data_IF_471122152296
#
_entry.id   IF_471122152296
#
_cell.length_a   1.000
_cell.length_b   1.000
_cell.length_c   1.000
_cell.angle_alpha   90.00
_cell.angle_beta   90.00
_cell.angle_gamma   90.00
#
_symmetry.space_group_name_H-M   'P 1'
#
loop_
_entity.id
_entity.type
_entity.pdbx_description
1 polymer ?
#
# COMPACT_ATOMS: atom_id res chain seq x y z
N UNK A 1 3.16 -12.30 20.42
CA UNK A 1 3.97 -12.21 21.56
C UNK A 1 3.96 -11.56 22.54
N UNK A 2 4.47 -10.33 22.67
CA UNK A 2 3.59 -9.43 23.72
C UNK A 2 1.99 -8.87 23.33
N UNK A 3 1.07 -8.73 23.89
CA UNK A 3 -0.35 -8.67 23.29
C UNK A 3 -1.18 -9.65 22.73
N UNK A 4 -0.34 -10.75 22.68
CA UNK A 4 -0.99 -11.89 22.36
C UNK A 4 -1.91 -12.13 21.24
N UNK A 5 -1.36 -11.52 19.85
CA UNK A 5 -1.89 -11.60 18.62
C UNK A 5 -0.80 -12.72 18.21
N UNK A 6 -2.12 -13.51 17.06
CA UNK A 6 -1.34 -14.48 16.28
C UNK A 6 -1.29 -13.91 14.67
N UNK A 7 -1.16 -12.85 14.43
CA UNK A 7 -0.37 -12.36 13.40
C UNK A 7 -0.06 -10.79 13.59
N UNK A 8 1.34 -10.63 13.02
CA UNK A 8 1.61 -9.24 12.96
C UNK A 8 0.68 -8.07 12.62
N UNK A 9 -0.09 -8.46 11.93
CA UNK A 9 -1.37 -7.45 11.00
C UNK A 9 -2.19 -7.43 12.04
N UNK A 10 -2.62 -7.87 13.39
CA UNK A 10 -3.32 -7.60 14.35
C UNK A 10 -2.68 -6.40 15.23
N UNK A 11 -1.38 -6.61 15.39
CA UNK A 11 -1.18 -5.34 16.12
C UNK A 11 -1.29 -3.81 15.76
N UNK A 12 -1.30 -3.25 16.65
CA UNK A 12 -1.85 -2.01 17.04
C UNK A 12 -1.15 -1.38 15.82
N UNK A 13 0.35 -1.73 15.30
CA UNK A 13 0.78 -0.38 14.08
C UNK A 13 0.10 -0.82 12.73
N UNK A 14 0.03 -2.04 12.78
CA UNK A 14 -0.48 -2.72 11.14
C UNK A 14 -1.95 -2.82 10.94
N UNK A 15 -2.70 -2.76 12.08
CA UNK A 15 -4.00 -3.82 11.69
C UNK A 15 -4.85 -2.04 11.54
N UNK A 16 -4.33 -0.97 11.64
CA UNK A 16 -5.04 0.53 11.16
C UNK A 16 -4.66 0.03 9.48
N UNK A 17 -3.37 -0.10 8.90
CA UNK A 17 -3.07 0.04 7.56
C UNK A 17 -4.06 -1.11 7.05
N UNK A 18 -4.21 -2.31 7.04
CA UNK A 18 -5.55 -3.02 6.86
C UNK A 18 -6.14 -3.00 7.19
N UNK A 19 -7.28 -2.57 7.95
CA UNK A 19 -8.57 -1.76 7.91
C UNK A 19 -8.68 -0.94 7.34
N UNK A 20 -8.25 -0.04 7.09
CA UNK A 20 -7.89 1.32 6.19
C UNK A 20 -8.34 0.69 4.74
N UNK A 21 -7.56 -0.49 4.44
CA UNK A 21 -7.48 -1.10 3.02
C UNK A 21 -8.29 -1.72 2.59
N UNK A 22 -9.36 -2.55 3.60
CA UNK A 22 -10.71 -3.02 3.96
C UNK A 22 -11.16 -2.15 3.61
N UNK A 23 -11.67 -1.21 4.10
CA UNK A 23 -12.70 0.11 4.51
C UNK A 23 -13.03 0.88 2.87
N UNK A 24 -11.23 1.25 2.07
CA UNK A 24 -11.57 1.44 1.26
C UNK A 24 -12.11 0.54 0.12
N UNK A 25 -12.06 -0.76 0.54
CA UNK A 25 -12.74 -1.77 0.01
C UNK A 25 -13.91 -1.86 -0.24
N UNK A 26 -14.82 -1.43 0.33
CA UNK A 26 -15.73 -1.42 0.98
C UNK A 26 -16.52 -2.63 1.92
N UNK A 27 -15.44 -3.38 2.20
CA UNK A 27 -14.91 -4.00 2.97
C UNK A 27 -15.21 -3.65 4.54
N UNK A 28 -16.21 -4.56 5.70
CA UNK A 28 -16.53 -3.94 7.48
C UNK A 28 -14.97 -4.08 7.53
N UNK A 29 -14.05 -3.08 8.22
CA UNK A 29 -12.31 -3.24 8.81
C UNK A 29 -12.23 -4.42 9.88
N UNK A 30 -13.23 -4.46 10.93
CA UNK A 30 -13.65 -5.52 11.47
C UNK A 30 -13.37 -7.17 11.07
N UNK A 31 -14.69 -7.24 10.00
CA UNK A 31 -14.56 -8.52 9.34
C UNK A 31 -13.05 -9.45 9.47
N UNK A 32 -12.81 -10.33 9.74
CA UNK A 32 -12.01 -11.20 9.21
C UNK A 32 -12.74 -12.32 8.32
N UNK A 33 -11.16 -12.46 7.23
CA UNK A 33 -11.67 -12.67 5.87
C UNK A 33 -10.48 -13.92 5.99
N UNK A 34 -9.98 -14.51 6.67
CA UNK A 34 -9.03 -15.61 6.63
C UNK A 34 -7.95 -15.91 5.44
N UNK A 35 -8.20 -16.31 4.96
CA UNK A 35 -7.21 -16.79 3.47
C UNK A 35 -7.35 -15.05 2.75
N UNK A 36 -8.80 -14.85 2.57
CA UNK A 36 -8.88 -13.30 1.96
C UNK A 36 -8.81 -12.03 2.36
N UNK A 37 -7.91 -11.99 3.54
CA UNK A 37 -6.81 -11.13 4.09
C UNK A 37 -5.50 -10.89 3.68
N UNK A 38 -5.22 -11.91 2.56
CA UNK A 38 -3.94 -11.56 1.89
C UNK A 38 -3.32 -10.64 1.02
N UNK A 39 -4.65 -10.24 0.56
CA UNK A 39 -4.59 -9.00 -0.36
C UNK A 39 -4.33 -7.82 0.24
N UNK A 40 -4.77 -7.55 1.54
CA UNK A 40 -5.21 -6.59 2.36
C UNK A 40 -3.79 -6.24 3.17
N UNK A 41 -3.33 -7.45 3.75
CA UNK A 41 -1.90 -7.39 3.76
C UNK A 41 -0.93 -7.06 3.31
N UNK A 42 -1.01 -7.34 1.72
CA UNK A 42 0.08 -6.97 1.28
C UNK A 42 0.05 -5.75 0.96
N UNK A 43 -1.13 -4.75 0.79
CA UNK A 43 -1.52 -3.70 0.75
C UNK A 43 -0.64 -2.92 1.90
N UNK A 44 -0.99 -3.47 3.02
CA UNK A 44 -0.80 -2.41 3.74
C UNK A 44 0.96 -2.62 4.11
N UNK A 45 1.72 -4.00 3.78
CA UNK A 45 2.95 -4.16 4.04
C UNK A 45 3.64 -3.04 2.91
N UNK A 46 3.45 -2.99 1.53
CA UNK A 46 4.14 -2.27 0.57
C UNK A 46 3.51 -0.81 0.69
N UNK A 47 2.56 -0.34 1.26
CA UNK A 47 2.74 0.91 1.73
C UNK A 47 3.86 1.52 2.85
N UNK A 48 3.53 0.48 3.58
CA UNK A 48 4.33 0.99 4.55
C UNK A 48 6.09 0.58 3.97
N UNK A 49 6.18 0.07 3.40
CA UNK A 49 7.73 0.24 2.63
C UNK A 49 7.82 1.20 1.78
N UNK A 50 6.73 1.63 1.13
CA UNK A 50 7.15 2.63 -0.03
C UNK A 50 7.04 3.94 0.45
N UNK A 51 6.05 4.38 1.75
CA UNK A 51 6.18 5.65 2.27
C UNK A 51 7.62 5.94 3.02
N UNK A 52 8.18 4.69 3.48
CA UNK A 52 9.76 4.64 4.21
C UNK A 52 10.81 4.75 3.40
N UNK A 53 10.52 4.42 2.30
CA UNK A 53 11.81 4.39 1.05
C UNK A 53 11.65 5.45 0.42
N UNK A 54 10.55 6.55 -0.05
CA UNK A 54 9.81 7.79 -0.13
C UNK A 54 10.73 8.59 0.65
N UNK A 55 10.26 8.55 2.33
CA UNK A 55 11.07 9.61 3.14
C UNK A 55 12.70 9.36 3.28
N UNK A 56 13.32 8.21 2.96
CA UNK A 56 14.26 8.03 2.76
C UNK A 56 15.02 9.02 1.66
N UNK A 57 14.33 9.69 0.26
CA UNK A 57 15.19 9.76 -0.90
C UNK A 57 15.30 9.13 -1.86
N UNK A 58 14.16 7.52 -1.40
CA UNK A 58 14.58 7.08 -2.65
C UNK A 58 13.16 7.12 -3.58
N UNK A 59 12.84 7.84 -5.01
CA UNK A 59 12.00 7.84 -5.72
C UNK A 59 11.36 7.08 -6.62
N UNK A 60 10.70 6.43 -7.30
CA UNK A 60 10.09 5.77 -8.18
C UNK A 60 10.84 5.91 -9.41
N UNK A 61 11.81 5.06 -10.32
CA UNK A 61 12.64 5.38 -11.49
C UNK A 61 12.59 3.99 -12.07
N UNK A 62 13.70 3.65 -13.02
CA UNK A 62 13.83 2.22 -13.63
C UNK A 62 15.34 1.80 -13.84
N UNK A 63 15.96 2.58 -12.36
CA UNK A 63 17.18 2.01 -12.13
C UNK A 63 16.95 1.87 -10.18
N UNK A 64 18.15 0.47 -10.52
CA UNK A 64 18.33 0.10 -9.24
C UNK A 64 17.13 0.06 -7.83
N UNK A 65 17.18 0.53 -7.06
CA UNK A 65 16.42 0.68 -5.97
C UNK A 65 14.93 0.95 -6.25
N UNK A 66 15.66 2.41 -7.12
CA UNK A 66 14.34 3.00 -7.18
C UNK A 66 13.13 2.15 -8.22
N UNK A 67 13.77 1.01 -9.11
CA UNK A 67 13.44 0.14 -9.59
C UNK A 67 12.29 -1.24 -8.86
N UNK A 68 13.47 -1.57 -7.77
CA UNK A 68 12.47 -2.15 -6.51
C UNK A 68 11.01 -1.52 -6.09
N UNK A 69 11.42 -0.09 -5.46
CA UNK A 69 10.18 0.72 -5.13
C UNK A 69 9.07 0.69 -5.94
N UNK A 70 9.17 0.91 -7.42
CA UNK A 70 8.59 0.82 -8.41
C UNK A 70 7.80 -0.76 -8.42
N UNK A 71 8.33 -1.84 -8.25
CA UNK A 71 7.68 -3.10 -7.92
C UNK A 71 6.76 -3.67 -6.67
N UNK A 72 7.38 -2.68 -5.81
CA UNK A 72 6.64 -2.53 -4.27
C UNK A 72 5.28 -2.04 -4.71
N UNK A 73 5.07 -0.95 -5.30
CA UNK A 73 3.84 0.04 -5.36
C UNK A 73 2.98 -0.87 -6.27
N UNK A 74 3.71 -1.49 -7.49
CA UNK A 74 2.64 -1.83 -8.19
C UNK A 74 2.08 -3.05 -8.16
N UNK A 75 3.15 -4.10 -7.24
CA UNK A 75 2.41 -5.24 -6.46
C UNK A 75 1.27 -4.83 -5.58
N UNK A 76 1.24 -3.92 -4.59
CA UNK A 76 0.55 -3.28 -3.83
C UNK A 76 -1.09 -3.01 -4.56
N UNK A 77 -1.02 -2.39 -5.91
CA UNK A 77 -1.69 -1.77 -6.71
C UNK A 77 -2.81 -3.10 -7.39
N UNK A 78 -1.52 -4.11 -7.46
CA UNK A 78 -2.28 -5.12 -8.21
C UNK A 78 -3.40 -5.97 -7.47
N UNK A 79 -2.96 -6.22 -6.08
CA UNK A 79 -3.51 -6.59 -5.27
C UNK A 79 -4.85 -5.54 -4.73
N UNK A 80 -4.25 -4.54 -4.78
CA UNK A 80 -6.19 -3.50 -4.81
C UNK A 80 -7.21 -3.97 -5.88
N UNK A 81 -6.59 -3.90 -7.13
CA UNK A 81 -7.86 -4.37 -8.15
C UNK A 81 -8.36 -5.76 -7.85
N UNK A 82 -7.27 -7.10 -7.33
CA UNK A 82 -7.93 -7.94 -7.45
C UNK A 82 -9.08 -7.69 -5.76
N UNK A 83 -9.18 -7.13 -4.94
CA UNK A 83 -9.92 -6.71 -4.01
C UNK A 83 -11.33 -5.73 -4.44
N UNK A 84 -11.27 -5.29 -5.56
CA UNK A 84 -12.28 -4.24 -5.90
C UNK A 84 -12.05 -2.63 -5.76
N UNK A 85 -10.38 -2.47 -5.36
CA UNK A 85 -9.84 -0.91 -5.42
C UNK A 85 -9.59 -0.35 -6.99
N UNK A 86 -10.86 0.19 -7.41
CA UNK A 86 -10.29 0.65 -9.17
C UNK A 86 -10.05 1.93 -8.74
N UNK A 87 -9.97 2.67 -8.20
CA UNK A 87 -9.26 4.08 -7.85
C UNK A 87 -7.87 4.42 -7.08
N UNK A 88 -7.38 5.25 -7.74
CA UNK A 88 -6.34 5.51 -6.62
C UNK A 88 -6.47 5.46 -5.14
N UNK A 89 -5.70 4.64 -4.74
CA UNK A 89 -5.99 4.35 -3.06
C UNK A 89 -4.35 3.90 -1.95
N UNK A 90 -3.21 3.83 -3.14
CA UNK A 90 -2.13 3.56 -2.49
C UNK A 90 -1.35 4.98 -1.28
N UNK A 91 -1.92 5.84 -2.15
CA UNK A 91 -1.26 7.59 -1.41
C UNK A 91 -2.46 7.44 -0.01
N UNK A 92 -3.19 7.30 0.31
CA UNK A 92 -3.96 7.33 1.29
C UNK A 92 -3.89 6.51 2.50
N UNK A 93 -3.07 5.38 1.86
CA UNK A 93 -2.66 4.43 3.09
C UNK A 93 -1.22 4.37 3.30
N UNK A 94 -0.57 4.97 2.31
CA UNK A 94 1.01 6.01 2.71
C UNK A 94 0.37 6.81 3.91
N UNK A 95 -0.64 7.82 3.60
CA UNK A 95 -1.12 8.44 4.69
C UNK A 95 -0.98 8.49 5.83
N UNK A 96 -1.68 6.96 6.05
CA UNK A 96 -2.24 6.44 7.19
C UNK A 96 -0.94 5.47 7.90
N UNK A 97 0.35 5.59 7.33
CA UNK A 97 1.63 4.57 7.64
C UNK A 97 2.02 6.22 8.15
N UNK A 98 2.02 7.88 7.53
CA UNK A 98 2.64 8.66 8.44
C UNK A 98 1.81 9.33 9.59
N UNK A 99 0.77 8.66 9.66
CA UNK A 99 0.10 9.07 11.16
C UNK A 99 0.56 8.11 11.63
N UNK A 100 0.86 6.62 11.49
CA UNK A 100 0.96 5.47 13.00
C UNK A 100 2.24 5.41 13.00
N UNK A 101 2.97 6.01 12.47
CA UNK A 101 4.59 5.61 12.61
C UNK A 101 5.29 7.27 12.27
N UNK A 102 4.76 8.36 12.18
CA UNK A 102 5.21 9.81 11.87
C UNK A 102 5.81 10.29 13.56
N UNK A 103 5.61 10.14 14.61
CA UNK A 103 5.74 10.35 15.49
C UNK A 103 7.13 9.94 16.14
N UNK A 104 7.65 8.59 15.85
CA UNK A 104 9.04 8.01 15.79
C UNK A 104 9.46 8.39 15.08
N UNK A 105 9.22 8.32 13.39
CA UNK A 105 9.84 8.36 12.46
C UNK A 105 9.39 10.17 12.11
N UNK A 106 10.02 11.32 12.35
CA UNK A 106 9.90 12.76 11.81
C UNK A 106 9.89 12.65 10.30
N UNK A 107 10.72 12.50 9.83
CA UNK A 107 11.10 11.81 8.59
C UNK A 107 9.66 12.14 7.64
N UNK A 108 8.74 10.55 7.96
CA UNK A 108 7.67 10.56 7.29
C UNK A 108 6.88 11.98 7.57
N UNK A 109 6.39 12.80 8.52
CA UNK A 109 5.84 13.85 8.77
C UNK A 109 6.67 14.83 7.77
N UNK A 110 7.47 15.14 7.61
CA UNK A 110 8.56 16.22 6.67
C UNK A 110 7.93 15.98 5.44
N UNK A 111 7.85 14.69 4.89
CA UNK A 111 7.87 14.12 3.27
C UNK A 111 6.11 13.99 3.09
N UNK A 112 5.67 13.91 4.03
CA UNK A 112 4.29 13.87 3.23
C UNK A 112 3.27 14.07 2.89
N UNK A 113 3.68 15.39 2.39
CA UNK A 113 3.29 15.79 0.76
C UNK A 113 4.02 15.32 -0.68
N UNK A 114 5.55 14.70 -0.58
CA UNK A 114 6.25 14.20 -1.18
C UNK A 114 5.78 12.40 -1.43
N UNK A 115 5.47 11.79 -0.35
CA UNK A 115 5.06 10.20 -0.35
C UNK A 115 3.50 10.64 -0.86
N UNK A 116 2.45 11.45 -0.84
CA UNK A 116 1.23 11.74 -1.34
C UNK A 116 1.22 11.79 -2.58
N UNK A 117 2.32 12.84 -3.37
CA UNK A 117 2.23 12.98 -4.64
C UNK A 117 3.06 11.97 -5.52
N UNK A 118 3.75 11.37 -5.26
CA UNK A 118 4.86 10.40 -5.70
C UNK A 118 4.04 8.91 -6.27
N UNK A 119 3.36 8.72 -4.79
CA UNK A 119 2.75 7.48 -4.66
C UNK A 119 1.33 7.71 -5.36
N UNK A 120 0.76 8.71 -5.80
CA UNK A 120 -0.22 8.40 -6.60
C UNK A 120 0.04 8.76 -8.05
N UNK A 121 1.28 9.62 -8.80
CA UNK A 121 1.53 9.48 -9.76
C UNK A 121 2.17 8.32 -10.59
N UNK A 122 2.86 7.20 -9.73
CA UNK A 122 3.11 5.94 -10.31
C UNK A 122 2.21 5.32 -10.22
N UNK A 123 0.67 5.33 -9.33
CA UNK A 123 -0.32 4.42 -8.84
C UNK A 123 -1.06 4.68 -10.43
N UNK A 124 -0.86 6.09 -10.72
CA UNK A 124 -2.27 6.59 -11.73
C UNK A 124 -1.23 5.86 -13.10
N UNK A 125 -0.42 6.03 -13.38
CA UNK A 125 0.63 5.91 -14.48
C UNK A 125 0.41 4.26 -14.46
N UNK A 126 0.28 3.76 -13.59
CA UNK A 126 0.69 2.45 -13.78
C UNK A 126 -0.88 1.99 -14.22
N UNK A 127 -1.54 1.90 -13.21
CA UNK A 127 -3.24 1.36 -13.61
C UNK A 127 -3.72 2.08 -15.74
N UNK A 128 -3.12 3.06 -15.86
CA UNK A 128 -3.30 3.25 -17.23
C UNK A 128 -2.78 2.08 -18.35
N UNK A 129 -1.52 1.31 -17.45
CA UNK A 129 -1.42 0.19 -18.62
C UNK A 129 -1.56 -1.10 -17.58
N UNK A 130 -1.96 -1.43 -16.61
CA UNK A 130 -2.86 -2.26 -15.98
C UNK A 130 -3.84 -3.46 -16.39
N UNK A 131 -4.39 -2.13 -16.53
CA UNK A 131 -6.14 -2.61 -17.63
C UNK A 131 -6.16 -3.32 -18.63
N UNK A 132 -5.20 -2.56 -19.09
CA UNK A 132 -4.50 -3.30 -20.86
C UNK A 132 -4.06 -4.54 -20.38
N UNK A 133 -3.17 -5.02 -19.57
CA UNK A 133 -1.96 -6.12 -19.51
C UNK A 133 -3.28 -7.36 -18.69
N UNK A 134 -4.04 -6.57 -18.00
CA UNK A 134 -5.08 -7.84 -17.41
C UNK A 134 -6.16 -8.65 -18.43
N UNK A 135 -6.73 -7.43 -19.24
CA UNK A 135 -7.55 -7.91 -20.46
C UNK A 135 -6.80 -8.90 -21.33
N UNK A 136 -5.38 -8.22 -21.48
CA UNK A 136 -4.69 -9.23 -22.08
C UNK A 136 -4.63 -11.03 -21.97
N UNK A 137 -4.30 -11.19 -20.18
CA UNK A 137 -3.90 -11.81 -19.93
C UNK A 137 -5.25 -13.04 -19.81
N UNK A 138 -6.48 -12.30 -19.75
CA UNK A 138 -8.38 -13.44 -19.80
C UNK A 138 -8.17 -13.40 -20.84
N UNK A 139 -7.81 -13.05 -21.79
CA UNK A 139 -7.73 -13.55 -23.21
C UNK A 139 -6.74 -14.29 -23.98
N UNK A 140 -5.93 -14.98 -22.79
CA UNK A 140 -5.17 -16.22 -23.21
C UNK A 140 -5.30 -17.19 -22.73
#
# INVERSE_FOLDING_TARGET
>A
VIGGYASNYETELLAPLVALAKELAGVDPKKSLGEGEAPFRVIADHARAAAFLIADGVFPDRTRREYVLRRIMRRAIRHGTQVGLDEPFLHKVCARVVTEFGEVYPELRARAATIDELVLVEEESFRRTLDRGLRRLDAA
#
